data_IF_545912713180
#
_entry.id   IF_545912713180
#
_cell.length_a   1.000
_cell.length_b   1.000
_cell.length_c   1.000
_cell.angle_alpha   90.00
_cell.angle_beta   90.00
_cell.angle_gamma   90.00
#
_symmetry.space_group_name_H-M   'P 1'
#
loop_
_entity.id
_entity.type
_entity.pdbx_description
1 polymer ?
#
# COMPACT_ATOMS: atom_id res chain seq x y z
N UNK A 1 -13.84 -5.65 -9.88
CA UNK A 1 -12.55 -5.31 -9.40
C UNK A 1 -12.65 -4.87 -7.99
N UNK A 2 -12.92 -3.65 -7.48
CA UNK A 2 -12.58 -3.10 -6.16
C UNK A 2 -13.69 -4.16 -4.96
N UNK A 3 -15.17 -3.94 -6.04
CA UNK A 3 -16.05 -5.57 -5.30
C UNK A 3 -16.08 -6.76 -4.91
N UNK A 4 -15.02 -7.05 -5.60
CA UNK A 4 -14.21 -8.38 -5.11
C UNK A 4 -13.30 -8.13 -4.17
N UNK A 5 -13.16 -7.07 -3.06
CA UNK A 5 -12.16 -7.03 -2.22
C UNK A 5 -12.87 -5.97 -1.40
N UNK A 6 -14.07 -6.36 -1.68
CA UNK A 6 -15.14 -5.51 -0.24
C UNK A 6 -15.55 -4.01 -0.60
N UNK A 7 -15.04 -3.59 -1.60
CA UNK A 7 -15.10 -1.83 -1.54
C UNK A 7 -16.40 -2.07 -2.56
N UNK A 8 -17.69 -1.29 -1.93
CA UNK A 8 -18.81 -1.10 -2.92
C UNK A 8 -18.55 0.33 -2.91
N UNK A 9 -18.57 1.25 -1.39
CA UNK A 9 -19.16 2.52 -1.69
C UNK A 9 -17.93 3.42 -2.13
N UNK A 10 -18.19 4.57 -2.71
CA UNK A 10 -17.69 6.24 -2.65
C UNK A 10 -18.25 7.01 -2.28
N UNK A 11 -17.28 8.12 -1.50
CA UNK A 11 -18.32 9.08 -1.30
C UNK A 11 -18.36 10.37 -2.35
N UNK A 12 -17.46 10.10 -3.63
CA UNK A 12 -17.04 10.87 -4.57
C UNK A 12 -17.31 9.74 -5.56
N UNK A 13 -18.78 9.80 -6.16
CA UNK A 13 -18.65 9.09 -7.73
C UNK A 13 -18.02 9.56 -8.48
N UNK A 14 -18.68 10.61 -8.93
CA UNK A 14 -18.24 11.20 -10.51
C UNK A 14 -17.15 12.43 -10.21
N UNK A 15 -15.92 11.57 -9.45
CA UNK A 15 -14.39 12.46 -9.66
C UNK A 15 -13.94 13.01 -10.89
N UNK A 16 -12.97 13.33 -10.46
CA UNK A 16 -11.80 14.09 -12.22
C UNK A 16 -11.37 13.00 -13.32
N UNK A 17 -11.90 11.97 -12.89
CA UNK A 17 -11.46 10.62 -14.02
C UNK A 17 -9.88 10.70 -14.49
N UNK A 18 -9.29 10.66 -15.66
CA UNK A 18 -7.86 10.86 -15.92
C UNK A 18 -7.18 9.35 -15.23
N UNK A 19 -6.14 9.50 -15.56
CA UNK A 19 -5.16 9.01 -15.54
C UNK A 19 -3.92 9.72 -14.71
N UNK A 20 -3.01 8.23 -13.48
CA UNK A 20 -2.06 9.14 -12.77
C UNK A 20 -0.80 8.23 -12.65
N UNK A 21 0.60 8.58 -12.73
CA UNK A 21 2.10 7.68 -12.95
C UNK A 21 2.17 7.39 -14.93
N UNK A 22 1.54 8.13 -15.60
CA UNK A 22 2.02 7.94 -16.50
C UNK A 22 3.21 8.40 -17.02
N UNK A 23 3.86 9.83 -16.34
CA UNK A 23 5.49 9.97 -16.08
C UNK A 23 6.09 9.55 -14.45
N UNK A 24 6.95 8.90 -14.80
CA UNK A 24 7.76 8.99 -13.23
C UNK A 24 7.43 10.37 -12.10
N UNK A 25 7.42 11.67 -12.69
CA UNK A 25 7.75 12.84 -12.12
C UNK A 25 5.67 12.87 -12.10
N UNK A 26 5.04 12.74 -12.43
CA UNK A 26 3.20 12.47 -11.80
C UNK A 26 3.40 12.59 -11.06
N UNK A 27 4.33 11.78 -9.78
CA UNK A 27 4.33 11.02 -8.87
C UNK A 27 5.36 11.03 -7.48
N UNK A 28 4.83 12.34 -7.24
CA UNK A 28 6.04 13.45 -6.15
C UNK A 28 5.95 12.33 -4.43
N UNK A 29 6.67 11.92 -3.73
CA UNK A 29 6.63 11.89 -2.60
C UNK A 29 7.85 12.29 -1.63
N UNK A 30 7.65 13.07 -0.66
CA UNK A 30 8.29 13.54 0.09
C UNK A 30 8.03 12.71 1.44
N UNK A 31 9.10 12.47 2.20
CA UNK A 31 8.83 12.17 3.74
C UNK A 31 8.65 13.26 4.85
N UNK A 32 7.62 13.04 5.68
CA UNK A 32 7.46 14.03 6.57
C UNK A 32 8.11 13.62 8.11
N UNK A 33 8.93 13.79 8.84
CA UNK A 33 9.14 13.96 9.74
C UNK A 33 8.73 14.23 11.07
N UNK A 34 8.12 15.23 10.75
CA UNK A 34 6.74 15.71 11.76
C UNK A 34 5.68 16.34 10.78
N UNK A 35 4.24 16.48 11.55
CA UNK A 35 3.31 17.44 10.68
C UNK A 35 3.82 18.36 10.25
N UNK A 36 4.80 19.29 10.40
CA UNK A 36 4.67 20.49 10.09
C UNK A 36 6.00 20.59 8.90
N UNK A 37 6.93 19.31 8.86
CA UNK A 37 8.22 19.40 7.85
C UNK A 37 7.98 18.42 6.71
N UNK A 38 8.74 18.50 6.03
CA UNK A 38 9.13 16.94 5.02
C UNK A 38 10.53 17.48 4.22
N UNK A 39 10.83 16.23 3.63
CA UNK A 39 12.31 16.48 3.02
C UNK A 39 11.81 16.92 1.83
N UNK A 40 12.54 18.34 1.47
CA UNK A 40 12.20 18.50 -0.34
C UNK A 40 12.91 17.58 -1.55
N UNK A 41 11.80 17.64 -2.56
CA UNK A 41 12.85 17.19 -3.71
C UNK A 41 13.51 17.87 -4.21
N UNK A 42 14.99 17.56 -4.95
CA UNK A 42 15.82 18.54 -6.11
C UNK A 42 16.43 17.88 -6.99
N UNK A 43 16.47 16.69 -7.42
CA UNK A 43 16.02 15.82 -8.17
C UNK A 43 15.22 16.07 -9.82
N UNK A 44 14.37 16.64 -9.54
CA UNK A 44 13.23 17.15 -10.46
C UNK A 44 13.22 18.28 -10.32
N UNK A 45 12.28 19.56 -11.26
CA UNK A 45 12.07 20.80 -11.91
C UNK A 45 10.66 21.41 -11.73
N UNK A 46 9.90 22.25 -11.24
CA UNK A 46 8.90 22.30 -11.72
C UNK A 46 9.27 23.13 -12.73
N UNK A 47 9.00 23.01 -14.31
CA UNK A 47 8.89 24.70 -15.43
C UNK A 47 7.88 25.66 -14.52
N UNK A 48 8.63 26.96 -14.35
CA UNK A 48 7.54 27.96 -14.64
C UNK A 48 6.51 28.83 -15.87
N UNK A 49 7.29 27.65 -16.98
CA UNK A 49 6.24 28.05 -18.09
C UNK A 49 5.32 26.97 -18.52
N UNK A 50 5.76 25.78 -18.82
CA UNK A 50 4.93 24.48 -19.22
C UNK A 50 4.44 23.75 -17.76
N UNK A 51 4.41 24.80 -16.80
CA UNK A 51 4.08 24.06 -15.40
C UNK A 51 4.56 22.34 -15.25
N UNK A 52 4.87 21.86 -15.96
CA UNK A 52 5.61 20.14 -15.83
C UNK A 52 6.87 20.06 -14.90
N UNK A 53 6.75 18.61 -14.15
CA UNK A 53 7.64 18.31 -13.13
C UNK A 53 8.92 17.77 -14.35
N UNK A 54 10.17 17.81 -14.89
CA UNK A 54 11.44 17.59 -15.46
C UNK A 54 12.45 17.26 -14.84
N UNK A 55 13.12 16.60 -14.74
CA UNK A 55 14.22 15.83 -14.44
C UNK A 55 15.37 16.53 -15.38
N UNK A 56 16.23 17.54 -14.22
CA UNK A 56 17.55 17.94 -15.24
C UNK A 56 17.90 19.62 -14.27
N UNK A 57 18.71 20.37 -15.50
CA UNK A 57 19.17 21.65 -14.92
C UNK A 57 18.26 22.68 -16.09
N UNK A 58 17.60 21.94 -17.31
CA UNK A 58 16.75 22.71 -18.15
C UNK A 58 15.84 22.09 -18.32
N UNK A 59 14.53 22.66 -18.73
CA UNK A 59 13.24 22.14 -19.32
C UNK A 59 13.60 21.59 -20.70
N UNK A 60 13.14 19.97 -20.52
CA UNK A 60 13.36 19.87 -22.17
C UNK A 60 12.19 20.27 -23.07
N UNK A 61 10.96 20.63 -22.41
CA UNK A 61 9.94 21.58 -23.30
C UNK A 61 10.24 22.79 -24.06
N UNK A 62 10.46 23.41 -22.88
CA UNK A 62 11.09 24.98 -23.43
C UNK A 62 12.41 25.91 -22.77
N UNK A 63 12.92 24.79 -22.55
CA UNK A 63 14.57 25.33 -22.09
C UNK A 63 14.55 26.16 -21.10
N UNK A 64 13.67 26.62 -20.23
CA UNK A 64 13.79 27.22 -19.30
C UNK A 64 14.74 26.69 -17.65
N UNK A 65 15.60 27.51 -16.98
CA UNK A 65 16.29 26.92 -16.02
C UNK A 65 15.61 26.16 -15.11
N UNK A 66 15.97 24.99 -14.73
CA UNK A 66 15.16 24.38 -13.25
C UNK A 66 16.26 24.27 -12.09
N UNK A 67 17.02 24.99 -12.13
CA UNK A 67 18.49 24.83 -11.02
C UNK A 67 17.56 25.26 -9.86
N UNK A 68 17.41 24.13 -8.83
CA UNK A 68 16.42 24.22 -7.71
C UNK A 68 18.06 24.82 -6.74
N UNK A 69 17.69 25.39 -5.61
CA UNK A 69 18.60 25.50 -4.21
C UNK A 69 18.89 23.70 -4.20
N UNK A 70 20.24 23.94 -3.64
CA UNK A 70 20.68 22.65 -3.48
C UNK A 70 20.57 22.39 -2.03
N UNK A 71 20.24 21.21 -1.40
CA UNK A 71 20.40 20.98 -0.03
C UNK A 71 22.21 20.73 -0.08
N UNK A 72 22.16 21.30 1.06
CA UNK A 72 24.04 21.48 1.74
C UNK A 72 24.10 20.58 2.56
N UNK A 73 25.28 19.78 2.48
CA UNK A 73 25.31 18.55 3.09
C UNK A 73 25.77 18.84 4.81
N UNK A 74 25.30 18.21 6.09
CA UNK A 74 26.09 18.79 7.10
C UNK A 74 26.99 17.78 7.89
N UNK A 75 27.86 18.00 8.22
CA UNK A 75 28.74 17.61 8.47
C UNK A 75 29.02 16.94 10.18
N UNK A 76 28.52 18.07 10.97
CA UNK A 76 28.10 17.94 12.67
C UNK A 76 27.25 16.72 13.21
N UNK A 77 27.20 16.43 14.40
CA UNK A 77 26.42 15.82 14.86
C UNK A 77 27.13 15.06 15.83
N UNK A 78 26.95 14.14 16.63
CA UNK A 78 27.48 13.31 17.43
C UNK A 78 26.39 11.43 17.40
N UNK A 79 27.44 10.56 17.19
CA UNK A 79 26.77 9.24 17.09
C UNK A 79 27.27 8.10 16.01
N UNK A 80 27.03 7.18 16.28
CA UNK A 80 28.07 6.35 15.26
C UNK A 80 27.15 5.92 13.94
N UNK A 81 25.79 6.52 14.01
CA UNK A 81 25.09 6.81 12.74
C UNK A 81 25.29 8.22 12.07
N UNK A 82 25.45 8.15 10.58
CA UNK A 82 24.94 9.08 9.94
C UNK A 82 23.58 9.15 9.32
N UNK A 83 22.94 10.49 9.28
CA UNK A 83 21.96 10.34 8.60
C UNK A 83 22.08 10.97 7.37
N UNK A 84 21.30 10.89 6.51
CA UNK A 84 21.31 11.56 4.59
C UNK A 84 19.79 11.64 4.29
N UNK A 85 19.57 12.27 3.53
CA UNK A 85 18.55 12.54 2.99
C UNK A 85 19.14 11.26 1.47
N UNK A 86 17.67 10.68 1.29
CA UNK A 86 17.91 9.83 -0.13
C UNK A 86 16.90 10.35 -0.81
N UNK A 87 17.29 11.20 -2.58
CA UNK A 87 16.12 10.95 -2.88
C UNK A 87 16.74 10.02 -4.13
N UNK A 88 15.30 9.41 -4.76
CA UNK A 88 15.81 8.29 -5.64
C UNK A 88 14.18 8.25 -7.02
N UNK A 89 14.96 8.32 -7.95
CA UNK A 89 14.00 7.98 -9.23
C UNK A 89 13.24 7.36 -9.72
N UNK A 90 12.56 6.26 -10.06
CA UNK A 90 12.19 5.25 -10.47
C UNK A 90 12.79 3.75 -10.04
N UNK A 91 13.26 4.16 -8.19
CA UNK A 91 13.64 2.56 -7.53
C UNK A 91 12.63 2.32 -6.76
N UNK A 92 13.01 0.97 -6.01
CA UNK A 92 12.70 0.65 -5.20
C UNK A 92 13.71 0.81 -3.85
N UNK A 93 13.26 1.39 -2.92
CA UNK A 93 13.67 1.80 -1.62
C UNK A 93 14.85 0.92 -1.24
N UNK A 94 14.59 -0.27 -1.17
CA UNK A 94 15.50 -1.54 -0.57
C UNK A 94 16.15 -1.91 -1.96
N UNK A 95 16.42 -2.27 -3.31
CA UNK A 95 17.24 -1.86 -3.80
C UNK A 95 17.97 -0.92 -4.08
N UNK A 96 17.64 0.17 -4.13
CA UNK A 96 18.40 1.73 -3.65
C UNK A 96 19.40 1.54 -2.43
N UNK A 97 18.67 1.13 -1.56
CA UNK A 97 19.98 0.83 -0.11
C UNK A 97 20.49 -0.26 -0.11
N UNK A 98 20.48 -1.65 -1.20
CA UNK A 98 21.35 -2.32 -1.22
C UNK A 98 22.35 -1.96 -2.37
N UNK A 99 22.33 -0.88 -3.47
CA UNK A 99 23.09 -0.52 -3.99
C UNK A 99 23.88 0.43 -3.40
N UNK A 100 23.32 1.66 -2.31
CA UNK A 100 24.41 1.74 -1.66
C UNK A 100 25.27 1.45 -0.91
N UNK A 101 24.78 0.11 -0.29
CA UNK A 101 25.76 -0.69 0.49
C UNK A 101 26.87 -1.56 0.33
N UNK A 102 26.82 -1.79 -1.59
CA UNK A 102 27.49 -2.42 -1.90
C UNK A 102 28.60 -1.39 -2.31
N UNK A 103 27.95 -0.02 -2.84
CA UNK A 103 28.69 1.09 -3.11
C UNK A 103 30.02 1.63 -1.77
N UNK A 104 29.45 1.20 -1.20
CA UNK A 104 30.13 1.36 0.47
C UNK A 104 30.99 0.48 1.20
N UNK A 105 30.65 -0.96 0.61
CA UNK A 105 31.78 -2.21 1.50
C UNK A 105 30.94 -2.26 2.75
N UNK A 106 29.30 -2.24 2.88
CA UNK A 106 28.89 -2.36 4.32
C UNK A 106 27.54 -3.78 3.84
N UNK A 107 27.01 -4.21 4.99
CA UNK A 107 25.58 -4.80 4.68
C UNK A 107 24.63 -3.78 4.86
N UNK A 108 23.81 -4.42 4.03
CA UNK A 108 22.24 -3.60 4.42
C UNK A 108 21.38 -3.25 5.47
N UNK A 109 21.84 -4.05 6.82
CA UNK A 109 21.36 -4.61 7.86
C UNK A 109 21.98 -3.10 8.89
N UNK A 110 23.26 -2.49 8.18
CA UNK A 110 23.43 -1.49 8.56
C UNK A 110 22.72 0.23 8.58
N UNK A 111 21.46 -0.28 7.61
CA UNK A 111 21.05 0.95 7.14
C UNK A 111 19.76 0.68 7.96
N UNK A 112 19.56 2.03 8.05
CA UNK A 112 17.79 2.57 8.98
C UNK A 112 17.25 3.18 8.00
N UNK A 113 15.80 2.76 8.02
CA UNK A 113 14.83 3.42 7.02
C UNK A 113 13.90 3.48 7.78
N UNK A 114 12.74 4.87 7.57
CA UNK A 114 11.55 5.10 8.42
C UNK A 114 10.39 4.41 7.68
N UNK A 115 10.51 4.05 6.16
CA UNK A 115 9.39 3.23 5.66
C UNK A 115 10.00 3.14 4.34
N UNK A 116 9.24 2.38 3.57
CA UNK A 116 9.52 2.35 2.36
C UNK A 116 8.45 3.34 1.27
N UNK A 117 9.19 3.68 0.17
CA UNK A 117 8.18 4.70 -0.83
C UNK A 117 8.22 3.98 -2.11
N UNK A 118 7.22 4.47 -2.90
CA UNK A 118 6.52 3.57 -4.16
C UNK A 118 7.88 3.76 -5.06
N UNK A 119 7.77 2.42 -5.86
CA UNK A 119 9.27 2.91 -6.67
C UNK A 119 8.51 3.56 -7.87
N UNK A 120 7.55 3.13 -8.57
CA UNK A 120 7.58 3.92 -10.06
C UNK A 120 6.99 5.66 -9.34
N UNK A 121 7.65 6.30 -8.57
CA UNK A 121 7.79 7.93 -8.17
C UNK A 121 9.10 8.44 -8.14
N UNK A 122 9.08 9.77 -8.00
CA UNK A 122 9.94 10.26 -7.35
C UNK A 122 10.19 10.60 -5.75
N UNK A 123 10.77 9.92 -5.29
CA UNK A 123 10.94 10.23 -3.85
C UNK A 123 11.65 10.76 -2.88
N UNK A 124 11.95 11.21 -1.80
CA UNK A 124 12.39 12.27 -1.22
C UNK A 124 12.08 11.34 0.59
N UNK A 125 13.55 10.61 1.05
CA UNK A 125 13.03 10.03 2.61
C UNK A 125 14.73 10.48 3.12
N UNK A 126 14.46 10.01 4.82
CA UNK A 126 15.83 10.22 5.53
C UNK A 126 15.91 8.33 5.65
N UNK A 127 17.17 8.09 5.32
CA UNK A 127 17.87 7.22 5.75
C UNK A 127 19.41 7.28 6.68
N UNK A 128 19.43 6.17 7.54
CA UNK A 128 20.49 6.14 8.47
C UNK A 128 21.49 4.85 7.92
N UNK A 129 22.90 5.23 8.13
CA UNK A 129 23.86 4.07 8.03
C UNK A 129 24.85 4.16 9.13
N UNK A 130 25.59 3.16 9.59
CA UNK A 130 26.18 3.26 10.80
C UNK A 130 27.75 3.06 10.51
N UNK A 131 28.58 3.54 10.77
CA UNK A 131 29.95 3.62 10.53
C UNK A 131 30.66 3.94 9.51
N UNK A 132 29.63 4.96 8.69
CA UNK A 132 29.96 5.39 7.45
C UNK A 132 30.00 7.34 7.60
N UNK A 133 30.97 7.83 7.37
CA UNK A 133 31.11 9.58 7.61
C UNK A 133 30.54 10.26 6.74
N UNK A 134 29.92 11.22 7.46
CA UNK A 134 29.27 12.21 6.29
C UNK A 134 30.06 12.09 4.99
N UNK A 135 31.66 12.55 4.71
CA UNK A 135 32.25 12.91 3.70
C UNK A 135 32.24 12.09 2.90
N UNK A 136 32.11 10.75 3.11
CA UNK A 136 31.87 9.31 2.23
C UNK A 136 31.30 9.46 1.29
N UNK A 137 29.59 9.88 2.57
CA UNK A 137 28.28 9.64 1.53
C UNK A 137 27.69 11.09 0.27
N UNK A 138 28.77 12.15 1.10
CA UNK A 138 28.75 13.31 0.11
C UNK A 138 29.68 13.42 -1.60
N UNK A 139 30.28 12.26 -1.51
CA UNK A 139 31.33 11.51 -2.52
C UNK A 139 30.45 11.01 -3.17
N UNK A 140 29.17 9.92 -2.91
CA UNK A 140 29.13 8.92 -3.62
C UNK A 140 27.99 9.41 -4.91
N UNK A 141 28.09 8.87 -6.05
CA UNK A 141 27.32 9.15 -7.27
C UNK A 141 27.01 7.98 -7.79
N UNK A 142 25.73 7.76 -7.50
CA UNK A 142 25.00 6.73 -8.19
C UNK A 142 24.03 7.26 -9.30
N UNK A 143 23.92 6.87 -10.26
CA UNK A 143 22.68 6.99 -11.45
C UNK A 143 20.95 6.56 -10.45
N UNK A 144 20.28 8.20 -10.43
CA UNK A 144 19.33 8.56 -10.62
C UNK A 144 19.03 8.52 -9.05
N UNK A 145 20.22 8.42 -8.22
CA UNK A 145 19.73 8.42 -6.48
C UNK A 145 20.88 9.68 -6.23
N UNK A 146 20.12 10.82 -5.45
CA UNK A 146 20.97 11.84 -4.98
C UNK A 146 21.01 11.14 -3.30
N UNK A 147 22.11 12.01 -2.56
CA UNK A 147 22.47 11.34 -1.14
C UNK A 147 22.95 12.91 -0.87
N UNK A 148 22.25 13.28 -0.09
CA UNK A 148 22.90 14.83 1.01
C UNK A 148 22.77 13.75 2.46
N UNK A 149 24.25 13.81 2.82
CA UNK A 149 24.27 13.61 4.58
C UNK A 149 24.24 14.86 5.15
N UNK A 150 23.55 14.54 6.53
CA UNK A 150 22.41 15.55 7.67
C UNK A 150 23.16 15.71 8.35
N UNK A 151 24.46 14.94 8.92
CA UNK A 151 25.50 15.15 9.65
C UNK A 151 25.57 13.66 10.60
N UNK A 152 25.50 13.53 11.64
CA UNK A 152 25.92 12.14 12.80
C UNK A 152 24.32 12.17 13.34
N UNK A 153 23.85 10.97 13.45
CA UNK A 153 22.96 10.83 14.51
C UNK A 153 23.41 9.73 15.49
N UNK A 154 22.79 10.04 16.90
CA UNK A 154 23.28 9.24 17.63
C UNK A 154 22.24 7.24 17.40
N UNK A 155 21.00 7.36 17.04
CA UNK A 155 20.27 6.42 16.83
C UNK A 155 20.01 5.71 15.02
N UNK A 156 19.84 4.40 14.99
CA UNK A 156 19.38 3.96 14.00
C UNK A 156 17.87 4.11 13.69
N UNK A 157 17.49 4.83 12.35
CA UNK A 157 15.86 4.89 11.88
C UNK A 157 15.26 3.44 12.15
N UNK A 158 14.15 3.36 12.31
CA UNK A 158 13.31 2.10 12.57
C UNK A 158 12.11 2.35 11.79
N UNK A 159 11.32 1.39 11.66
CA UNK A 159 9.94 1.83 10.89
C UNK A 159 9.34 2.31 11.51
N UNK A 160 8.26 3.21 11.10
CA UNK A 160 7.54 3.77 11.84
C UNK A 160 8.43 5.16 12.54
N UNK A 161 9.33 5.77 12.40
CA UNK A 161 10.09 6.94 12.73
C UNK A 161 9.93 8.01 11.60
N UNK A 162 8.43 8.33 11.33
CA UNK A 162 8.12 9.18 10.53
C UNK A 162 6.42 9.81 10.77
N UNK A 163 5.96 11.26 10.57
CA UNK A 163 4.50 11.41 10.97
C UNK A 163 3.91 10.64 9.43
N UNK A 164 4.71 10.85 8.57
CA UNK A 164 3.57 10.13 7.39
C UNK A 164 4.21 10.72 5.75
N UNK A 165 3.28 11.30 4.81
CA UNK A 165 3.80 11.61 3.70
C UNK A 165 3.55 13.09 2.73
N UNK A 166 4.20 13.46 2.23
CA UNK A 166 3.50 14.67 1.35
C UNK A 166 3.56 14.09 -0.24
N UNK A 167 2.36 14.05 -0.94
CA UNK A 167 2.19 13.97 -2.36
C UNK A 167 1.98 15.05 -2.71
N UNK A 168 2.80 14.95 -4.22
CA UNK A 168 2.04 15.81 -5.40
C UNK A 168 2.15 14.83 -6.56
N UNK A 169 0.99 14.91 -6.89
CA UNK A 169 0.50 13.64 -8.20
C UNK A 169 -0.43 14.97 -9.27
N UNK A 170 0.20 14.48 -10.15
CA UNK A 170 -0.30 14.60 -11.46
C UNK A 170 -1.38 14.00 -11.68
N UNK A 171 -2.45 14.25 -12.34
CA UNK A 171 -3.06 13.47 -13.40
C UNK A 171 -3.85 14.14 -14.60
N UNK A 172 -3.63 13.10 -15.33
CA UNK A 172 -3.75 13.81 -16.91
C UNK A 172 -5.31 13.19 -17.50
N UNK A 173 -5.44 13.88 -18.57
CA UNK A 173 -6.89 13.73 -19.04
C UNK A 173 -8.19 13.99 -17.99
N UNK A 174 -8.03 14.77 -16.80
CA UNK A 174 -8.89 14.90 -15.86
C UNK A 174 -9.73 15.86 -16.27
N UNK A 175 -10.65 15.29 -16.04
CA UNK A 175 -12.33 16.65 -16.11
C UNK A 175 -12.42 18.03 -15.18
N UNK A 176 -11.44 18.89 -15.12
CA UNK A 176 -11.16 19.58 -14.72
C UNK A 176 -12.43 20.49 -13.75
N UNK A 177 -13.14 20.92 -14.70
CA UNK A 177 -14.97 21.42 -14.59
C UNK A 177 -15.13 20.56 -13.55
N UNK A 178 -14.92 19.00 -12.68
CA UNK A 178 -15.38 18.82 -11.06
C UNK A 178 -14.36 18.67 -10.31
N UNK A 179 -13.48 19.21 -10.13
CA UNK A 179 -12.13 19.69 -9.31
C UNK A 179 -13.66 20.27 -8.18
N UNK A 180 -13.79 21.27 -8.76
CA UNK A 180 -14.23 22.27 -7.48
C UNK A 180 -15.02 21.04 -6.29
N UNK A 181 -15.89 20.62 -7.10
CA UNK A 181 -17.12 19.71 -5.96
C UNK A 181 -16.34 18.06 -5.17
N UNK A 182 -15.06 17.67 -6.42
CA UNK A 182 -14.46 16.51 -5.15
C UNK A 182 -13.35 17.62 -4.56
N UNK A 183 -12.80 18.50 -4.55
CA UNK A 183 -12.41 19.17 -3.57
C UNK A 183 -13.69 19.25 -2.51
N UNK A 184 -14.29 19.92 -2.42
CA UNK A 184 -15.86 20.57 -1.29
C UNK A 184 -15.57 19.07 -1.09
N UNK A 185 -16.32 18.00 -1.39
CA UNK A 185 -16.35 16.58 -0.49
C UNK A 185 -15.61 16.49 0.25
N UNK A 186 -13.72 16.45 -0.09
CA UNK A 186 -13.05 15.68 0.71
C UNK A 186 -12.91 16.34 1.61
N UNK A 187 -13.22 17.97 1.68
CA UNK A 187 -12.53 18.92 2.72
C UNK A 187 -13.69 18.95 3.82
N UNK A 188 -15.37 18.68 3.65
CA UNK A 188 -16.50 18.85 4.27
C UNK A 188 -16.30 17.37 5.39
N UNK A 189 -15.83 16.28 4.44
CA UNK A 189 -15.53 14.99 5.53
C UNK A 189 -14.16 15.05 5.90
N UNK A 190 -13.14 16.07 5.78
CA UNK A 190 -11.67 16.05 6.68
C UNK A 190 -10.79 14.94 5.59
N UNK A 191 -11.34 14.15 4.92
CA UNK A 191 -10.65 13.05 4.62
C UNK A 191 -11.34 12.31 3.38
N UNK A 192 -10.73 10.90 3.43
CA UNK A 192 -11.74 10.20 2.75
C UNK A 192 -12.00 8.90 3.40
N UNK A 193 -12.59 7.90 2.55
CA UNK A 193 -12.75 6.51 3.54
C UNK A 193 -11.90 5.23 3.31
N UNK A 194 -11.56 5.06 4.43
CA UNK A 194 -10.10 4.29 4.85
C UNK A 194 -9.98 3.02 4.35
N UNK A 195 -10.37 2.74 2.84
CA UNK A 195 -9.88 1.51 2.37
C UNK A 195 -8.66 0.67 2.42
N UNK A 196 -8.44 -0.65 2.70
CA UNK A 196 -7.45 -1.09 2.07
C UNK A 196 -7.81 -1.48 0.54
N UNK A 197 -6.93 -1.28 -0.38
CA UNK A 197 -6.82 -0.83 -1.74
C UNK A 197 -6.62 -2.53 -2.45
N UNK A 198 -6.23 -2.52 -3.48
CA UNK A 198 -6.39 -4.24 -3.98
C UNK A 198 -5.09 -4.70 -3.71
N UNK A 199 -4.00 -3.72 -4.02
CA UNK A 199 -2.59 -4.13 -3.55
C UNK A 199 -2.37 -5.02 -2.32
N UNK A 200 -3.26 -4.59 -0.72
CA UNK A 200 -3.43 -5.56 -0.14
C UNK A 200 -3.95 -6.86 -0.09
N UNK A 201 -4.77 -7.35 -1.34
CA UNK A 201 -5.34 -8.66 -1.55
C UNK A 201 -4.52 -9.26 -3.17
N UNK A 202 -3.75 -8.77 -3.68
CA UNK A 202 -2.74 -9.21 -4.66
C UNK A 202 -3.18 -8.61 -6.19
N UNK A 203 -2.52 -7.30 -6.80
CA UNK A 203 -2.79 -6.47 -7.46
C UNK A 203 -3.33 -7.37 -8.77
N UNK A 204 -2.01 -8.22 -8.87
CA UNK A 204 -2.53 -9.47 -10.48
C UNK A 204 -3.79 -10.35 -10.03
N UNK A 205 -3.62 -11.00 -8.72
CA UNK A 205 -4.50 -12.14 -8.33
C UNK A 205 -4.98 -11.79 -7.11
N UNK A 206 -6.27 -10.87 -6.61
CA UNK A 206 -7.11 -10.98 -5.79
C UNK A 206 -7.18 -11.91 -4.96
N UNK A 207 -6.34 -12.63 -4.52
CA UNK A 207 -7.43 -14.13 -3.91
C UNK A 207 -7.48 -14.27 -2.60
N UNK A 208 -6.07 -13.60 -2.12
CA UNK A 208 -5.59 -13.76 -0.17
C UNK A 208 -6.30 -13.96 0.17
N UNK A 209 -7.52 -12.76 0.44
CA UNK A 209 -9.28 -13.05 1.13
C UNK A 209 -9.85 -13.82 0.99
N UNK A 210 -9.65 -14.59 0.29
CA UNK A 210 -10.56 -15.99 0.00
C UNK A 210 -9.95 -17.53 0.19
N UNK A 211 -8.49 -17.30 0.35
CA UNK A 211 -7.83 -18.15 1.06
C UNK A 211 -8.11 -18.11 2.56
N UNK A 212 -7.82 -16.67 2.75
CA UNK A 212 -7.82 -16.41 4.36
C UNK A 212 -9.03 -16.97 5.21
N UNK A 213 -9.93 -16.93 4.36
CA UNK A 213 -11.70 -16.79 4.79
C UNK A 213 -11.64 -18.53 5.45
N UNK A 214 -11.32 -19.67 4.11
CA UNK A 214 -10.74 -21.16 4.75
C UNK A 214 -9.74 -21.32 5.28
N UNK A 215 -8.73 -20.52 5.58
CA UNK A 215 -7.83 -20.71 6.48
C UNK A 215 -8.47 -20.13 7.58
N UNK A 216 -9.05 -19.16 8.04
CA UNK A 216 -10.26 -18.79 9.60
C UNK A 216 -11.48 -19.82 9.80
N UNK A 217 -11.90 -20.61 8.97
CA UNK A 217 -13.00 -21.64 8.80
C UNK A 217 -12.78 -22.82 8.97
N UNK A 218 -10.75 -22.68 9.37
CA UNK A 218 -10.37 -24.67 9.14
C UNK A 218 -10.46 -25.45 7.97
N UNK A 219 -10.72 -24.91 6.89
CA UNK A 219 -11.48 -25.54 5.84
C UNK A 219 -10.48 -25.65 4.89
N UNK A 220 -9.07 -26.35 5.33
CA UNK A 220 -7.89 -26.19 4.51
C UNK A 220 -7.96 -27.00 3.15
N UNK A 221 -9.11 -28.01 2.60
CA UNK A 221 -9.11 -28.35 1.75
C UNK A 221 -9.59 -27.07 0.63
N UNK A 222 -10.29 -26.71 1.02
CA UNK A 222 -10.87 -25.48 0.45
C UNK A 222 -9.84 -23.81 0.31
N UNK A 223 -9.18 -24.24 1.24
CA UNK A 223 -7.94 -23.29 1.05
C UNK A 223 -6.90 -23.32 0.39
N UNK A 224 -6.59 -24.55 0.32
CA UNK A 224 -5.51 -25.03 -0.72
C UNK A 224 -6.14 -25.21 -1.71
N UNK A 225 -7.41 -25.23 -2.48
CA UNK A 225 -8.41 -26.07 -3.76
C UNK A 225 -7.93 -24.31 -4.06
N UNK A 226 -8.49 -23.36 -3.63
CA UNK A 226 -8.48 -21.69 -3.90
C UNK A 226 -7.12 -21.31 -4.49
N UNK A 227 -6.21 -21.42 -3.57
CA UNK A 227 -4.95 -20.75 -3.78
C UNK A 227 -4.39 -21.61 -4.85
N UNK A 228 -4.67 -22.56 -4.94
CA UNK A 228 -4.41 -23.57 -6.28
C UNK A 228 -5.07 -23.39 -7.76
N UNK A 229 -6.60 -22.96 -7.45
CA UNK A 229 -6.83 -23.30 -8.83
C UNK A 229 -8.11 -21.91 -8.96
N UNK A 230 -7.81 -20.82 -8.11
CA UNK A 230 -8.64 -19.67 -8.19
C UNK A 230 -8.15 -18.89 -9.25
N UNK A 231 -8.71 -18.61 -10.65
CA UNK A 231 -8.44 -17.83 -11.79
C UNK A 231 -8.50 -16.40 -11.56
N UNK A 232 -7.52 -15.65 -11.90
CA UNK A 232 -7.94 -13.97 -12.10
C UNK A 232 -7.48 -13.90 -13.79
N UNK A 233 -8.24 -12.72 -14.81
CA UNK A 233 -7.87 -12.73 -16.06
C UNK A 233 -6.56 -11.87 -16.06
N UNK A 234 -6.13 -11.47 -15.24
CA UNK A 234 -4.81 -10.59 -15.02
C UNK A 234 -3.81 -11.99 -15.07
N UNK A 235 -3.57 -13.19 -15.09
CA UNK A 235 -2.66 -13.94 -15.09
C UNK A 235 -2.27 -14.51 -16.39
N UNK A 236 -0.97 -15.24 -16.36
CA UNK A 236 -0.67 -15.55 -17.61
C UNK A 236 -1.18 -16.71 -18.11
N UNK A 237 -1.21 -17.18 -19.84
CA UNK A 237 -1.61 -17.74 -20.29
C UNK A 237 -1.67 -19.84 -19.48
N UNK A 238 -0.58 -19.88 -19.57
CA UNK A 238 0.27 -21.05 -18.79
C UNK A 238 0.01 -21.44 -17.44
N UNK A 239 -0.39 -20.32 -16.55
CA UNK A 239 -0.61 -20.11 -15.22
C UNK A 239 -2.59 -20.65 -15.38
N UNK A 240 -3.22 -19.95 -16.20
CA UNK A 240 -4.65 -20.52 -16.30
C UNK A 240 -4.97 -21.67 -16.72
N UNK A 241 -4.03 -21.91 -17.68
CA UNK A 241 -4.24 -23.00 -18.00
C UNK A 241 -3.74 -24.41 -17.24
N UNK A 242 -2.92 -24.44 -16.15
CA UNK A 242 -2.19 -25.25 -15.06
C UNK A 242 -3.84 -25.35 -13.52
N UNK A 243 -4.11 -24.13 -13.62
CA UNK A 243 -4.87 -23.84 -12.46
C UNK A 243 -6.45 -24.38 -13.14
N UNK A 244 -7.22 -24.45 -14.51
CA UNK A 244 -8.11 -24.83 -15.32
C UNK A 244 -8.17 -26.27 -15.22
N UNK A 245 -6.72 -26.83 -15.38
CA UNK A 245 -6.78 -28.32 -15.46
C UNK A 245 -6.92 -28.87 -14.02
N UNK A 246 -5.93 -28.49 -13.52
CA UNK A 246 -5.97 -28.91 -11.88
C UNK A 246 -7.25 -28.29 -10.92
N UNK A 247 -8.28 -27.68 -11.75
CA UNK A 247 -9.57 -27.48 -10.97
C UNK A 247 -10.50 -28.65 -11.39
N UNK A 248 -10.39 -29.01 -12.95
CA UNK A 248 -10.96 -30.19 -13.38
C UNK A 248 -10.81 -31.25 -12.71
N UNK A 249 -9.44 -31.27 -12.68
CA UNK A 249 -8.99 -32.64 -12.23
C UNK A 249 -8.30 -32.87 -10.90
N UNK A 250 -8.95 -32.45 -9.98
CA UNK A 250 -8.74 -32.41 -8.30
C UNK A 250 -8.37 -33.79 -7.79
N UNK A 251 -7.27 -34.12 -7.17
CA UNK A 251 -6.51 -34.73 -6.67
C UNK A 251 -5.37 -35.74 -7.51
N UNK A 252 -5.15 -35.19 -8.69
CA UNK A 252 -3.97 -35.58 -9.53
C UNK A 252 -2.45 -34.56 -9.71
N UNK A 253 -2.30 -34.76 -8.05
CA UNK A 253 -1.55 -33.81 -7.99
C UNK A 253 0.41 -33.50 -8.31
N UNK A 254 0.53 -35.37 -8.94
CA UNK A 254 1.71 -35.55 -9.73
C UNK A 254 1.80 -34.31 -10.48
N UNK A 255 0.59 -35.10 -11.24
CA UNK A 255 0.68 -34.75 -13.10
C UNK A 255 0.50 -33.04 -13.30
N UNK A 256 -0.51 -32.38 -11.92
CA UNK A 256 -0.24 -30.90 -11.74
C UNK A 256 1.13 -30.06 -11.73
N UNK A 257 1.53 -31.04 -10.89
CA UNK A 257 3.21 -30.81 -10.39
C UNK A 257 4.16 -30.59 -11.81
N UNK A 258 3.34 -31.24 -12.86
CA UNK A 258 4.23 -31.40 -14.54
C UNK A 258 3.86 -30.19 -14.52
N UNK A 259 2.40 -29.78 -15.09
CA UNK A 259 1.84 -28.75 -15.50
C UNK A 259 1.90 -27.22 -15.28
N UNK A 260 2.46 -27.18 -13.71
CA UNK A 260 2.48 -25.95 -12.93
C UNK A 260 3.84 -25.42 -13.29
N UNK A 261 3.64 -23.94 -13.92
CA UNK A 261 4.74 -23.09 -14.68
C UNK A 261 5.92 -23.04 -13.38
N UNK A 262 7.61 -23.32 -13.61
CA UNK A 262 8.16 -23.25 -12.65
C UNK A 262 8.46 -21.55 -11.66
N UNK A 263 7.88 -20.75 -12.63
CA UNK A 263 7.52 -19.39 -11.79
C UNK A 263 6.47 -19.53 -10.51
N UNK A 264 5.87 -20.63 -10.59
CA UNK A 264 4.43 -20.73 -9.19
C UNK A 264 5.13 -21.70 -8.09
N UNK A 265 6.50 -20.71 -7.66
CA UNK A 265 7.36 -21.80 -6.98
C UNK A 265 6.56 -22.60 -5.32
N UNK A 266 5.67 -21.28 -5.30
CA UNK A 266 4.78 -21.68 -3.66
C UNK A 266 3.90 -22.62 -4.05
N UNK A 267 2.92 -22.48 -5.07
CA UNK A 267 1.63 -23.38 -5.92
C UNK A 267 2.69 -24.97 -6.17
N UNK A 268 3.69 -24.54 -6.55
CA UNK A 268 4.81 -26.04 -6.55
C UNK A 268 4.69 -27.14 -5.68
N UNK A 269 5.31 -26.19 -4.59
CA UNK A 269 5.81 -26.51 -2.91
C UNK A 269 5.04 -26.86 -2.43
N UNK A 270 3.55 -26.76 -2.28
CA UNK A 270 2.02 -26.87 -2.12
C UNK A 270 1.73 -28.52 -3.02
N UNK A 271 2.06 -28.70 -4.24
CA UNK A 271 1.74 -30.01 -4.94
C UNK A 271 2.68 -30.45 -4.69
N UNK A 272 4.17 -31.00 -4.56
CA UNK A 272 5.02 -31.61 -4.32
C UNK A 272 5.05 -32.04 -2.92
N UNK A 273 4.14 -31.40 -1.87
CA UNK A 273 3.57 -32.33 -0.57
C UNK A 273 2.32 -32.89 -0.93
N UNK A 274 1.60 -32.24 -1.42
CA UNK A 274 0.52 -33.08 -1.83
C UNK A 274 -0.03 -34.73 -3.01
N UNK A 275 1.53 -34.43 -3.80
CA UNK A 275 1.63 -35.75 -4.30
C UNK A 275 2.19 -36.50 -4.01
N UNK A 276 3.08 -36.87 -2.61
CA UNK A 276 3.01 -37.58 -1.69
C UNK A 276 2.07 -37.83 -0.62
N UNK A 277 1.59 -36.98 -0.39
CA UNK A 277 0.58 -37.23 0.76
C UNK A 277 -0.53 -36.58 0.32
N UNK A 278 -1.55 -37.20 -0.53
CA UNK A 278 -2.81 -36.83 -0.93
C UNK A 278 -3.74 -36.55 0.45
N UNK A 279 -4.45 -35.60 0.76
CA UNK A 279 -5.56 -35.29 1.65
C UNK A 279 -4.76 -34.68 2.84
N UNK A 280 -3.49 -34.94 2.78
CA UNK A 280 -2.70 -33.55 3.92
C UNK A 280 -2.59 -32.13 3.40
N UNK A 281 -3.49 -31.45 3.45
CA UNK A 281 -3.98 -30.31 3.12
C UNK A 281 -3.32 -29.06 4.19
N UNK A 282 -2.99 -29.43 5.59
CA UNK A 282 -2.44 -28.35 6.66
C UNK A 282 -1.03 -28.32 6.63
N UNK A 283 -0.33 -29.77 6.42
CA UNK A 283 0.68 -29.78 5.97
C UNK A 283 1.31 -29.12 4.83
N UNK A 284 0.69 -29.39 3.57
CA UNK A 284 0.64 -28.63 2.05
C UNK A 284 0.76 -27.55 2.60
N UNK A 285 0.14 -26.83 3.39
CA UNK A 285 -0.09 -25.47 3.35
C UNK A 285 1.26 -24.68 4.09
N UNK A 286 1.23 -25.51 5.51
CA UNK A 286 2.78 -25.38 6.32
C UNK A 286 3.86 -25.25 5.06
N UNK A 287 3.91 -25.57 4.31
CA UNK A 287 5.15 -25.62 3.13
C UNK A 287 5.81 -23.88 2.41
N UNK A 288 4.25 -23.31 2.76
CA UNK A 288 4.35 -21.88 2.81
C UNK A 288 5.32 -20.81 3.44
N UNK A 289 6.10 -19.89 3.55
CA UNK A 289 6.76 -19.69 4.49
C UNK A 289 5.84 -18.62 5.54
N UNK A 290 6.06 -18.69 6.67
CA UNK A 290 4.97 -18.35 8.09
C UNK A 290 4.41 -16.55 7.47
N UNK A 291 5.08 -15.71 6.78
CA UNK A 291 4.25 -14.53 6.42
C UNK A 291 3.56 -14.17 5.49
N UNK A 292 3.78 -15.37 4.74
CA UNK A 292 2.69 -15.54 3.10
C UNK A 292 1.56 -15.97 4.57
N UNK A 293 1.72 -17.26 5.07
CA UNK A 293 0.84 -17.85 5.63
C UNK A 293 -0.29 -17.01 6.72
N UNK A 294 0.75 -16.28 7.53
CA UNK A 294 0.13 -14.81 8.07
C UNK A 294 -0.74 -14.04 7.69
N UNK A 295 -0.06 -13.33 5.74
CA UNK A 295 -0.41 -12.70 4.89
C UNK A 295 -2.13 -13.26 4.71
N UNK A 296 -2.38 -14.16 4.73
CA UNK A 296 -3.84 -14.50 4.31
C UNK A 296 -5.29 -14.10 4.98
N UNK A 297 -5.00 -14.69 6.27
CA UNK A 297 -5.75 -13.80 7.18
C UNK A 297 -5.96 -12.74 7.41
N UNK A 298 -4.81 -11.58 7.62
CA UNK A 298 -4.84 -10.74 8.03
C UNK A 298 -5.01 -9.75 6.47
N UNK A 299 -5.48 -10.48 5.01
CA UNK A 299 -6.11 -10.41 4.10
C UNK A 299 -7.65 -10.21 4.23
N UNK A 300 -8.12 -11.22 4.80
CA UNK A 300 -9.51 -11.74 5.39
C UNK A 300 -9.92 -10.50 5.93
N UNK A 301 -8.93 -10.60 7.39
CA UNK A 301 -9.45 -9.18 7.91
C UNK A 301 -9.26 -7.75 7.33
N UNK A 302 -8.89 -7.31 6.44
CA UNK A 302 -8.51 -6.43 5.72
C UNK A 302 -10.29 -6.37 4.95
N UNK A 303 -10.31 -7.71 4.14
CA UNK A 303 -11.90 -7.47 3.33
C UNK A 303 -13.10 -7.34 4.58
N UNK A 304 -13.25 -8.03 5.61
CA UNK A 304 -14.39 -7.88 6.16
C UNK A 304 -14.47 -6.36 6.56
N UNK A 305 -13.14 -5.58 7.04
CA UNK A 305 -13.43 -4.18 7.34
C UNK A 305 -13.38 -3.47 6.15
N UNK A 306 -13.80 -3.59 4.77
CA UNK A 306 -13.88 -2.93 4.06
C UNK A 306 -15.46 -3.12 3.63
N UNK A 307 -15.57 -4.38 3.63
CA UNK A 307 -17.23 -4.56 3.52
C UNK A 307 -18.25 -3.52 4.77
N UNK A 308 -17.47 -3.89 6.46
CA UNK A 308 -18.44 -3.58 7.18
C UNK A 308 -18.24 -1.75 6.69
N UNK A 309 -16.81 -1.10 6.06
CA UNK A 309 -17.24 0.25 5.65
C UNK A 309 -18.05 0.61 4.58
N UNK A 310 -17.83 -0.29 3.60
CA UNK A 310 -19.12 -0.03 2.94
C UNK A 310 -20.25 0.16 2.99
N UNK A 311 -20.72 -1.10 3.93
CA UNK A 311 -22.03 -0.94 4.42
C UNK A 311 -22.23 -0.18 5.32
N UNK A 312 -21.36 0.89 6.39
CA UNK A 312 -21.51 2.10 6.89
C UNK A 312 -21.88 3.36 5.63
N UNK A 313 -21.13 3.24 4.63
CA UNK A 313 -21.40 4.15 3.88
C UNK A 313 -22.85 4.21 3.26
N UNK A 314 -23.20 2.86 2.94
CA UNK A 314 -24.28 2.95 1.80
C UNK A 314 -25.68 2.83 3.19
N UNK A 315 -25.46 2.99 4.48
CA UNK A 315 -26.76 3.26 5.57
C UNK A 315 -26.35 4.30 5.71
N UNK A 316 -25.93 5.38 5.25
CA UNK A 316 -26.05 6.79 5.28
C UNK A 316 -24.85 7.16 6.62
N UNK A 317 -24.57 6.61 7.33
CA UNK A 317 -23.60 6.22 8.51
C UNK A 317 -22.68 7.06 8.24
N UNK A 318 -22.13 8.51 9.17
CA UNK A 318 -20.92 9.38 9.05
C UNK A 318 -19.33 8.39 9.18
N UNK A 319 -18.73 8.98 8.03
CA UNK A 319 -17.00 8.14 8.60
C UNK A 319 -16.18 9.02 8.86
N UNK A 320 -16.36 10.20 9.47
CA UNK A 320 -15.83 11.61 9.41
C UNK A 320 -16.18 11.88 11.10
N UNK A 321 -17.33 11.77 11.47
CA UNK A 321 -18.06 11.54 13.07
C UNK A 321 -18.39 10.79 13.59
N UNK A 322 -18.25 10.10 15.03
CA UNK A 322 -18.87 9.25 15.75
C UNK A 322 -20.54 9.62 15.72
N UNK A 323 -21.47 8.20 15.78
CA UNK A 323 -22.46 7.89 16.22
C UNK A 323 -22.61 7.23 17.51
N UNK A 324 -24.24 7.40 18.24
CA UNK A 324 -24.13 6.56 19.15
C UNK A 324 -23.65 5.17 19.49
N UNK A 325 -23.18 4.49 20.25
CA UNK A 325 -23.06 2.91 20.02
C UNK A 325 -21.36 2.75 19.14
N UNK A 326 -20.25 4.13 18.20
CA UNK A 326 -19.47 3.52 17.59
C UNK A 326 -18.09 3.72 18.70
N UNK A 327 -17.68 2.98 18.48
CA UNK A 327 -15.84 2.64 19.07
C UNK A 327 -15.35 3.70 18.27
N UNK A 328 -14.40 4.64 19.02
CA UNK A 328 -13.72 5.83 18.98
C UNK A 328 -12.64 5.91 18.42
N UNK A 329 -11.81 6.30 17.75
CA UNK A 329 -9.94 6.55 17.90
C UNK A 329 -9.53 8.16 17.27
N UNK A 330 -8.87 8.88 18.21
CA UNK A 330 -8.84 10.21 17.54
C UNK A 330 -9.74 11.02 17.36
N UNK A 331 -11.07 10.92 17.92
CA UNK A 331 -12.23 11.45 17.55
C UNK A 331 -12.92 10.93 15.99
N UNK A 332 -12.57 10.02 15.13
CA UNK A 332 -12.99 9.35 14.45
C UNK A 332 -13.63 7.83 14.67
N UNK A 333 -15.07 7.55 14.29
CA UNK A 333 -15.34 5.81 14.21
C UNK A 333 -14.71 5.33 13.59
N UNK A 334 -14.52 4.00 14.18
CA UNK A 334 -13.55 2.68 13.96
C UNK A 334 -14.03 1.67 13.20
N UNK A 335 -13.45 1.25 12.55
CA UNK A 335 -14.45 -0.30 11.88
C UNK A 335 -13.38 -1.50 12.26
N UNK A 336 -13.61 -2.88 12.47
CA UNK A 336 -12.69 -3.61 13.27
C UNK A 336 -12.35 -4.39 12.20
N UNK A 337 -11.17 -4.77 12.55
CA UNK A 337 -10.44 -5.63 11.72
C UNK A 337 -10.63 -7.18 12.53
N UNK A 338 -12.17 -8.30 12.43
CA UNK A 338 -12.43 -8.95 13.08
C UNK A 338 -11.18 -10.12 13.73
N UNK A 339 -11.32 -10.51 14.77
CA UNK A 339 -10.50 -11.46 15.68
C UNK A 339 -10.74 -11.70 16.59
N UNK A 340 -10.60 -13.05 17.70
CA UNK A 340 -11.25 -13.88 18.98
C UNK A 340 -11.17 -13.06 19.80
N UNK A 341 -10.76 -11.83 19.85
CA UNK A 341 -10.74 -10.81 20.71
C UNK A 341 -11.30 -9.90 20.41
N UNK A 342 -11.76 -9.37 19.32
CA UNK A 342 -12.22 -8.01 18.50
C UNK A 342 -13.87 -7.67 19.64
N UNK A 343 -14.28 -6.60 20.02
CA UNK A 343 -14.91 -6.12 21.30
C UNK A 343 -15.92 -4.99 19.69
N UNK A 344 -17.27 -5.62 19.33
CA UNK A 344 -17.86 -5.31 18.76
C UNK A 344 -18.47 -4.11 19.06
N UNK A 345 -18.87 -2.85 18.10
CA UNK A 345 -19.80 -1.61 18.07
C UNK A 345 -21.26 -2.18 18.97
N UNK A 346 -21.81 -1.10 19.36
CA UNK A 346 -23.33 -1.10 19.57
C UNK A 346 -24.08 -0.42 18.87
N UNK A 347 -25.27 -0.14 18.71
CA UNK A 347 -26.12 0.24 18.04
C UNK A 347 -26.07 0.39 16.27
N UNK A 348 -26.37 0.87 15.91
CA UNK A 348 -26.51 0.84 13.83
C UNK A 348 -24.99 0.52 13.49
N UNK A 349 -23.93 0.74 14.23
CA UNK A 349 -22.34 0.22 13.88
C UNK A 349 -22.03 -1.31 14.02
N UNK A 350 -22.67 -1.64 15.10
CA UNK A 350 -22.91 -3.01 15.79
C UNK A 350 -23.81 -3.68 15.24
N UNK A 351 -24.49 -3.19 14.76
CA UNK A 351 -25.73 -4.37 13.42
C UNK A 351 -24.88 -4.53 12.28
N UNK A 352 -24.10 -3.66 12.06
CA UNK A 352 -23.54 -3.48 10.25
C UNK A 352 -22.96 -4.46 10.82
N UNK A 353 -21.48 -4.28 11.96
CA UNK A 353 -20.59 -5.44 12.29
C UNK A 353 -21.13 -6.96 12.23
N UNK A 354 -21.93 -7.17 12.99
CA UNK A 354 -22.85 -8.48 13.31
C UNK A 354 -23.46 -8.94 12.01
N UNK A 355 -24.09 -8.04 10.94
CA UNK A 355 -24.87 -8.90 9.93
C UNK A 355 -23.54 -9.04 8.81
N UNK A 356 -22.72 -8.53 8.92
CA UNK A 356 -21.66 -8.46 7.77
C UNK A 356 -21.00 -10.14 8.00
N UNK A 357 -20.81 -10.24 9.26
CA UNK A 357 -20.01 -11.35 9.75
C UNK A 357 -20.61 -12.73 9.34
N UNK A 358 -22.28 -12.50 9.66
CA UNK A 358 -23.13 -13.32 9.58
C UNK A 358 -23.08 -13.66 8.32
N UNK A 359 -23.41 -12.88 7.45
CA UNK A 359 -23.22 -12.99 5.90
C UNK A 359 -22.03 -13.68 5.37
N UNK A 360 -20.94 -13.28 5.65
CA UNK A 360 -19.75 -14.18 5.37
C UNK A 360 -19.73 -15.56 6.30
N UNK A 361 -20.40 -16.01 6.78
CA UNK A 361 -20.49 -17.11 7.95
C UNK A 361 -19.48 -17.68 8.57
N UNK A 362 -19.14 -16.55 9.16
CA UNK A 362 -17.50 -16.76 9.87
C UNK A 362 -17.84 -15.95 11.21
N UNK A 363 -17.74 -16.29 12.52
CA UNK A 363 -17.47 -15.91 13.96
C UNK A 363 -16.71 -15.39 14.51
N UNK A 364 -16.61 -14.85 15.37
CA UNK A 364 -14.90 -14.43 15.94
C UNK A 364 -14.13 -15.08 16.26
N UNK A 365 -14.57 -15.95 17.02
CA UNK A 365 -13.81 -17.58 17.84
C UNK A 365 -13.22 -18.25 16.84
N UNK A 366 -13.68 -18.13 15.51
CA UNK A 366 -13.15 -19.05 14.72
C UNK A 366 -11.88 -18.22 13.91
N UNK A 367 -11.22 -16.82 14.35
CA UNK A 367 -9.96 -16.48 14.33
C UNK A 367 -9.04 -16.77 15.22
N UNK A 368 -9.20 -17.47 16.24
CA UNK A 368 -8.39 -18.75 16.90
C UNK A 368 -8.49 -20.02 16.60
N UNK A 369 -7.48 -20.08 15.71
CA UNK A 369 -7.24 -21.53 14.44
C UNK A 369 -6.47 -22.21 15.30
N UNK A 370 -6.79 -23.35 15.67
CA UNK A 370 -6.74 -24.36 16.64
C UNK A 370 -5.38 -24.97 15.72
N UNK A 371 -5.81 -25.45 14.87
CA UNK A 371 -4.64 -26.49 13.82
C UNK A 371 -3.37 -25.65 13.63
N UNK A 372 -3.32 -24.50 13.84
CA UNK A 372 -2.27 -23.10 13.47
C UNK A 372 -2.18 -21.90 14.09
N UNK A 373 -2.06 -22.52 15.59
CA UNK A 373 -2.58 -21.55 15.98
C UNK A 373 -1.22 -19.87 16.18
N UNK A 374 -0.38 -20.11 15.46
CA UNK A 374 0.95 -19.08 14.76
C UNK A 374 -0.28 -17.92 13.82
N UNK A 375 -1.44 -18.47 13.31
CA UNK A 375 -1.79 -17.75 12.50
C UNK A 375 -3.41 -17.42 13.14
N UNK A 376 -3.53 -17.34 14.47
CA UNK A 376 -4.65 -16.86 15.45
C UNK A 376 -4.49 -14.72 14.95
N UNK A 377 -5.74 -14.60 15.15
CA UNK A 377 -5.77 -13.27 14.90
C UNK A 377 -6.45 -12.63 15.95
N UNK A 378 -5.79 -11.96 16.88
CA UNK A 378 -6.53 -11.08 18.36
C UNK A 378 -7.83 -9.98 17.76
N UNK A 379 -7.52 -9.54 16.40
CA UNK A 379 -8.16 -8.40 16.38
C UNK A 379 -7.75 -6.99 16.75
N UNK A 380 -8.14 -6.22 15.91
CA UNK A 380 -7.75 -4.81 15.88
C UNK A 380 -8.93 -3.77 15.68
N UNK A 381 -8.38 -2.73 15.68
CA UNK A 381 -9.87 -1.54 15.47
C UNK A 381 -8.76 -0.49 14.11
N UNK A 382 -9.81 0.01 13.39
CA UNK A 382 -9.13 1.49 12.33
C UNK A 382 -9.88 2.20 11.84
N UNK A 383 -9.65 3.54 11.99
CA UNK A 383 -10.78 4.73 11.96
C UNK A 383 -11.29 4.44 10.10
N UNK A 384 -12.82 4.56 10.36
CA UNK A 384 -13.28 5.06 8.97
C UNK A 384 -13.29 5.36 7.98
N UNK A 385 -12.38 6.93 8.87
CA UNK A 385 -11.55 7.84 7.37
C UNK A 385 -10.44 7.65 7.63
N UNK A 386 -9.71 8.07 6.36
CA UNK A 386 -8.55 8.55 5.94
C UNK A 386 -8.08 10.22 6.42
N UNK A 387 -7.51 10.52 7.33
CA UNK A 387 -7.50 12.34 7.42
C UNK A 387 -6.60 12.43 6.38
N UNK A 388 -6.55 13.51 5.74
CA UNK A 388 -6.13 14.17 4.49
C UNK A 388 -5.92 15.61 4.78
N UNK A 389 -4.68 15.76 5.02
CA UNK A 389 -4.04 17.13 5.45
C UNK A 389 -3.29 18.30 4.41
N UNK A 390 -3.63 19.11 4.52
CA UNK A 390 -3.58 20.50 3.38
C UNK A 390 -3.82 20.14 2.05
N UNK A 391 -4.99 19.39 1.20
CA UNK A 391 -5.37 18.83 0.31
C UNK A 391 -5.66 20.36 -0.96
N UNK A 392 -4.68 20.46 -1.20
CA UNK A 392 -4.28 22.00 -2.69
C UNK A 392 -5.17 20.95 -3.79
N UNK A 393 -4.97 22.04 -4.80
CA UNK A 393 -5.07 21.38 -6.22
C UNK A 393 -5.20 22.58 -6.90
N UNK A 394 -4.48 22.35 -8.20
CA UNK A 394 -4.49 23.42 -8.94
C UNK A 394 -4.83 22.54 -10.66
N UNK A 395 -5.29 23.07 -11.16
CA UNK A 395 -5.93 23.28 -12.94
C UNK A 395 -4.48 23.50 -13.68
N UNK A 396 -3.90 22.50 -14.65
CA UNK A 396 -2.76 22.75 -15.46
C UNK A 396 -3.30 23.01 -16.79
N UNK A 397 -3.65 23.78 -17.49
CA UNK A 397 -4.54 23.47 -18.68
C UNK A 397 -6.02 23.36 -18.70
N UNK A 398 -6.46 22.66 -19.40
CA UNK A 398 -7.89 21.87 -19.93
C UNK A 398 -8.13 20.38 -18.93
N UNK A 399 -7.07 20.07 -19.20
CA UNK A 399 -7.57 18.27 -19.04
C UNK A 399 -6.18 17.60 -17.83
N UNK A 400 -5.77 18.69 -17.17
CA UNK A 400 -4.78 17.72 -15.85
C UNK A 400 -4.77 18.62 -14.64
N UNK A 401 -4.93 18.08 -13.62
CA UNK A 401 -5.19 18.55 -12.55
C UNK A 401 -3.77 17.98 -11.75
N UNK A 402 -3.15 18.87 -10.74
CA UNK A 402 -1.98 18.50 -9.65
C UNK A 402 -3.14 18.79 -8.56
N UNK A 403 -2.65 17.63 -7.55
CA UNK A 403 -2.71 17.46 -6.26
C UNK A 403 -2.23 17.30 -5.31
N UNK A 404 -2.29 18.31 -4.29
CA UNK A 404 -0.96 18.41 -3.09
C UNK A 404 -1.67 18.42 -1.69
N UNK A 405 -1.32 16.73 -1.11
CA UNK A 405 -1.69 16.72 0.62
C UNK A 405 -0.85 16.05 1.30
N UNK A 406 -0.55 15.37 2.13
CA UNK A 406 -0.27 14.68 3.41
C UNK A 406 -1.01 13.83 4.05
N UNK A 407 -0.34 12.36 3.76
CA UNK A 407 -1.42 11.73 4.91
C UNK A 407 -0.10 11.35 6.24
N UNK A 408 -0.84 10.48 6.71
CA UNK A 408 -0.21 10.02 7.97
C UNK A 408 0.33 8.93 7.89
N UNK A 409 1.78 8.31 8.59
CA UNK A 409 1.91 6.72 8.35
C UNK A 409 0.81 6.33 8.44
N UNK A 410 1.12 4.95 7.19
CA UNK A 410 -0.20 3.74 7.28
C UNK A 410 -1.14 4.20 6.25
N UNK A 411 -1.31 5.43 5.92
CA UNK A 411 -1.77 6.13 4.57
C UNK A 411 -1.62 6.32 3.19
N UNK A 412 -2.54 5.50 2.46
CA UNK A 412 -1.94 5.26 1.12
C UNK A 412 -2.14 6.49 0.22
N UNK A 413 -1.48 7.20 -1.03
CA UNK A 413 -1.76 7.99 -1.87
C UNK A 413 -2.83 7.63 -2.73
N UNK A 414 -2.92 6.24 -2.91
CA UNK A 414 -4.40 5.52 -3.90
C UNK A 414 -5.35 5.53 -3.18
N UNK A 415 -5.73 5.72 -1.93
CA UNK A 415 -6.89 5.90 -1.43
C UNK A 415 -7.51 7.09 -1.41
N UNK A 416 -7.12 8.09 -1.52
CA UNK A 416 -6.82 9.42 -1.65
C UNK A 416 -7.60 9.47 -3.38
N UNK A 417 -6.33 9.62 -4.12
CA UNK A 417 -6.85 9.59 -5.46
C UNK A 417 -8.25 8.87 -6.09
N UNK A 418 -8.28 7.57 -5.13
CA UNK A 418 -9.60 6.85 -5.43
C UNK A 418 -11.07 7.49 -5.89
N UNK A 419 -11.03 8.55 -4.45
CA UNK A 419 -12.13 8.98 -4.28
C UNK A 419 -11.55 10.62 -5.51
N UNK A 420 -11.23 11.03 -5.44
CA UNK A 420 -10.83 11.94 -6.09
C UNK A 420 -11.18 11.62 -7.93
N UNK A 421 -10.78 10.84 -8.16
CA UNK A 421 -10.24 10.22 -9.56
C UNK A 421 -12.07 9.61 -9.78
N UNK A 422 -12.67 9.36 -8.53
CA UNK A 422 -14.22 8.56 -9.17
C UNK A 422 -13.88 6.97 -9.88
N UNK A 423 -15.18 6.86 -10.16
CA UNK A 423 -15.16 5.25 -11.09
C UNK A 423 -14.57 5.53 -12.46
N UNK A 424 -14.40 6.59 -13.02
CA UNK A 424 -13.44 6.92 -14.43
C UNK A 424 -11.71 6.87 -14.21
N UNK A 425 -11.61 6.90 -13.03
CA UNK A 425 -10.47 7.17 -12.69
C UNK A 425 -9.71 5.90 -13.20
N UNK A 426 -8.11 5.92 -13.70
CA UNK A 426 -7.21 4.78 -14.15
C UNK A 426 -6.13 5.29 -12.91
N UNK A 427 -5.39 3.94 -12.42
CA UNK A 427 -4.51 4.00 -12.04
C UNK A 427 -3.42 3.16 -12.88
N UNK A 428 -2.45 3.79 -13.61
CA UNK A 428 -1.35 2.53 -14.12
C UNK A 428 -0.38 2.19 -13.03
N UNK A 429 -0.36 1.23 -12.92
CA UNK A 429 0.87 0.19 -11.81
C UNK A 429 1.72 0.70 -12.43
#
# INVERSE_FOLDING_TARGET
>A
MEEYVGIRERVIDRGVGGSCRDRVEDFLVMEKPSRNTYIPLTIVGECPECREYHRGRECPECGQDLRRPRLRPQFGGRGPHTLFYLEKYDWDTMKAVRRIAQALRKHHRHFGIAGMKDKRAVTSQRVTVRGVPPGVLARLRIRDLKIVPMGRARRKLRPGDLWGNRFVITVRGAKVRRLPEALRTVRELGGVPNYYGLQRFGSRRPVTHVVGKYVVLEDWEKAVKTFLTLEYPRESPEALEARRWLKEHWGEFKEALRRFPKFLDYERHILEHLARHPHDYINAFRRLPMWIRRMFVHAYQSYLFNRILSERIARGLPVHRPVEGDVTQDGLPTVPLPGFRTELSDGPQGEIEREVLEEEGVRLEDFEIKSMPELSAGGDRKPALLRVYGLRAEAIGDDTVRFTFSLPRGGYATTVLRELLGSEGVYAD
#
